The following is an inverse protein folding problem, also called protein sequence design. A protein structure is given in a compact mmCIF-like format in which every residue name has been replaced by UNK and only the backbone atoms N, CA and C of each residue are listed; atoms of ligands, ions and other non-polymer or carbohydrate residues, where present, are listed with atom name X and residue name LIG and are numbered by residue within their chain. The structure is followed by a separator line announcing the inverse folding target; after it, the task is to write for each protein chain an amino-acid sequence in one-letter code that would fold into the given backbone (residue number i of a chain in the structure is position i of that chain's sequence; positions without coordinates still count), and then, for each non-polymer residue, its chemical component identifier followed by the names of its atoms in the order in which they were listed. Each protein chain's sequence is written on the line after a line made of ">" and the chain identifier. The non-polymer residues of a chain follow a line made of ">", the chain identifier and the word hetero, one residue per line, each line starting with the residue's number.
data_IF_358843511989
#
_entry.id   IF_358843511989
#
_cell.length_a   1.000
_cell.length_b   1.000
_cell.length_c   1.000
_cell.angle_alpha   90.00
_cell.angle_beta   90.00
_cell.angle_gamma   90.00
#
_symmetry.space_group_name_H-M   'P 1'
#
loop_
_entity.id
_entity.type
_entity.pdbx_description
1 polymer ?
#
# COMPACT_ATOMS: atom_id res chain seq x y z
N UNK A 1 -23.85 8.91 -7.43
CA UNK A 1 -22.80 8.26 -7.62
C UNK A 1 -23.35 7.19 -6.49
N UNK A 2 -22.87 5.57 -6.41
CA UNK A 2 -23.38 4.72 -5.37
C UNK A 2 -22.19 3.57 -4.70
N UNK A 3 -21.28 3.88 -4.19
CA UNK A 3 -20.23 2.77 -3.41
C UNK A 3 -20.27 1.99 -2.50
N UNK A 4 -20.38 0.92 -2.80
CA UNK A 4 -20.39 -0.29 -1.65
C UNK A 4 -19.47 -0.38 -1.29
N UNK A 5 -18.72 -0.08 0.45
CA UNK A 5 -17.81 -0.32 0.88
C UNK A 5 -18.11 -1.87 1.42
N UNK A 6 -17.54 -2.93 1.59
CA UNK A 6 -17.70 -4.56 2.36
C UNK A 6 -16.13 -4.22 3.30
N UNK A 7 -16.48 -3.96 4.44
CA UNK A 7 -15.27 -3.98 5.15
C UNK A 7 -15.66 -5.14 6.20
N UNK A 8 -14.66 -5.95 7.06
CA UNK A 8 -14.40 -6.85 7.73
C UNK A 8 -13.40 -6.34 8.41
N UNK A 9 -13.49 -5.51 9.23
CA UNK A 9 -12.59 -5.20 10.41
C UNK A 9 -12.10 -5.87 11.86
N UNK A 10 -10.96 -6.81 11.91
CA UNK A 10 -10.38 -7.14 13.26
C UNK A 10 -9.89 -6.53 13.84
N UNK A 11 -9.39 -5.39 14.71
CA UNK A 11 -8.18 -4.64 15.00
C UNK A 11 -6.96 -5.65 15.45
N UNK A 12 -6.06 -5.71 15.42
CA UNK A 12 -5.07 -5.79 16.40
C UNK A 12 -4.38 -7.30 16.88
N UNK A 13 -4.78 -8.08 16.32
CA UNK A 13 -4.41 -9.45 16.26
C UNK A 13 -3.71 -10.28 14.92
N UNK A 14 -2.37 -10.88 15.09
CA UNK A 14 -2.31 -11.85 13.46
C UNK A 14 -3.56 -12.17 13.09
N UNK A 15 -3.30 -11.52 11.69
CA UNK A 15 -4.86 -11.99 11.28
C UNK A 15 -5.05 -11.58 9.86
N UNK A 16 -6.19 -11.64 9.13
CA UNK A 16 -6.48 -11.59 7.91
C UNK A 16 -7.24 -10.40 7.86
N UNK A 17 -6.99 -9.18 7.11
CA UNK A 17 -7.89 -8.15 7.00
C UNK A 17 -8.22 -7.89 5.44
N UNK A 18 -9.32 -7.73 4.75
CA UNK A 18 -9.55 -7.29 3.38
C UNK A 18 -10.99 -6.40 3.20
N UNK A 19 -10.47 -5.73 2.16
CA UNK A 19 -12.28 -4.81 2.41
C UNK A 19 -11.84 -4.54 0.61
N UNK A 20 -13.25 -4.31 -0.34
CA UNK A 20 -13.49 -4.62 -1.43
C UNK A 20 -15.00 -3.23 -1.38
N UNK A 21 -13.87 -2.59 -2.33
CA UNK A 21 -14.93 -1.50 -2.64
C UNK A 21 -15.32 -1.65 -4.53
N UNK A 22 -16.70 -1.48 -4.45
CA UNK A 22 -17.40 -1.64 -5.88
C UNK A 22 -18.18 -0.49 -5.88
N UNK A 23 -17.22 0.80 -6.97
CA UNK A 23 -18.05 2.37 -7.31
C UNK A 23 -18.74 1.79 -8.80
N UNK A 24 -20.14 2.76 -8.56
CA UNK A 24 -21.14 3.20 -9.55
C UNK A 24 -21.45 4.12 -9.90
N UNK A 25 -20.76 4.52 -11.07
CA UNK A 25 -21.48 6.43 -11.49
C UNK A 25 -22.37 6.31 -12.96
N UNK A 26 -23.21 7.47 -13.11
CA UNK A 26 -24.31 7.18 -14.26
C UNK A 26 -25.56 6.15 -14.23
N UNK A 27 -25.96 5.79 -15.84
CA UNK A 27 -27.21 4.76 -15.78
C UNK A 27 -28.12 5.46 -14.93
N UNK A 28 -28.75 4.04 -14.32
CA UNK A 28 -30.00 4.72 -13.19
C UNK A 28 -29.96 5.78 -12.23
N UNK A 29 -28.69 6.24 -11.82
CA UNK A 29 -28.45 7.10 -10.94
C UNK A 29 -28.08 8.78 -11.13
N UNK A 30 -28.18 8.71 -12.82
CA UNK A 30 -28.00 10.09 -13.30
C UNK A 30 -26.84 10.82 -12.79
N UNK A 31 -25.55 10.56 -13.15
CA UNK A 31 -24.82 11.57 -13.06
C UNK A 31 -24.16 11.92 -14.64
N UNK A 32 -22.93 12.78 -14.41
CA UNK A 32 -22.61 12.80 -16.07
C UNK A 32 -21.27 11.98 -16.24
N UNK A 33 -20.87 11.52 -15.32
CA UNK A 33 -20.03 10.02 -15.64
C UNK A 33 -21.07 8.81 -15.81
N UNK A 34 -20.11 7.95 -16.78
CA UNK A 34 -20.56 6.42 -15.97
C UNK A 34 -19.53 5.71 -16.50
N UNK A 35 -19.15 4.76 -15.19
CA UNK A 35 -18.18 3.76 -15.12
C UNK A 35 -18.69 2.88 -13.62
N UNK A 36 -17.92 1.65 -13.37
CA UNK A 36 -17.28 1.53 -13.13
C UNK A 36 -16.38 0.52 -12.36
N UNK A 37 -16.42 0.38 -11.34
CA UNK A 37 -14.58 0.38 -10.43
C UNK A 37 -14.85 -0.86 -9.69
N UNK A 38 -13.83 -1.47 -9.74
CA UNK A 38 -13.89 -2.70 -8.11
C UNK A 38 -11.96 -2.15 -7.95
N UNK A 39 -12.09 -1.73 -6.76
CA UNK A 39 -10.47 -2.06 -5.67
C UNK A 39 -10.82 -2.98 -4.81
N UNK A 40 -9.97 -4.05 -4.45
CA UNK A 40 -10.02 -4.93 -3.64
C UNK A 40 -8.46 -4.68 -2.92
N UNK A 41 -8.34 -4.31 -1.68
CA UNK A 41 -7.00 -4.30 -0.39
C UNK A 41 -6.99 -5.58 0.58
N UNK A 42 -6.11 -6.30 0.58
CA UNK A 42 -5.80 -7.61 1.38
C UNK A 42 -4.45 -7.24 1.43
N UNK A 43 -4.81 -7.75 3.38
CA UNK A 43 -3.28 -7.84 4.06
C UNK A 43 -3.53 -8.51 5.35
N UNK A 44 -2.79 -9.54 6.11
CA UNK A 44 -1.97 -10.42 6.18
C UNK A 44 -0.81 -10.14 7.38
N UNK A 45 -1.10 -10.45 8.46
CA UNK A 45 -0.07 -10.14 9.68
C UNK A 45 0.04 -11.54 10.36
N UNK A 46 1.30 -12.11 10.20
CA UNK A 46 1.89 -13.59 10.57
C UNK A 46 2.67 -12.68 11.59
N UNK A 47 2.44 -13.10 13.28
CA UNK A 47 3.50 -13.33 13.97
C UNK A 47 4.34 -14.29 14.15
N UNK A 48 5.49 -14.16 13.41
CA UNK A 48 6.34 -15.62 12.99
C UNK A 48 7.05 -15.78 14.76
N UNK A 49 7.16 -15.13 15.58
CA UNK A 49 7.99 -15.07 16.71
C UNK A 49 7.42 -13.89 18.17
N UNK A 50 7.76 -13.95 19.17
CA UNK A 50 7.12 -12.46 20.10
C UNK A 50 7.71 -11.54 19.95
N UNK A 51 8.92 -11.57 18.81
CA UNK A 51 9.49 -10.21 18.60
C UNK A 51 9.49 -9.93 17.27
N UNK A 52 8.67 -10.92 16.15
CA UNK A 52 8.88 -11.27 15.22
C UNK A 52 7.83 -10.98 14.72
N UNK A 53 8.13 -9.98 13.30
CA UNK A 53 5.84 -10.41 12.65
C UNK A 53 6.52 -9.91 11.00
N UNK A 54 5.88 -10.89 10.48
CA UNK A 54 5.60 -10.82 9.38
C UNK A 54 4.01 -10.02 8.40
N UNK A 55 4.05 -8.89 7.74
CA UNK A 55 3.27 -8.56 7.23
C UNK A 55 2.66 -8.18 5.70
N UNK A 56 2.12 -8.87 5.16
CA UNK A 56 1.59 -8.53 3.67
C UNK A 56 0.53 -7.93 3.24
N UNK A 57 0.77 -7.39 2.47
CA UNK A 57 -0.30 -6.12 1.39
C UNK A 57 -0.53 -6.31 0.45
N UNK A 58 -1.81 -6.96 -0.31
CA UNK A 58 -1.82 -7.15 -1.88
C UNK A 58 -3.53 -5.87 -2.09
N UNK A 59 -2.85 -5.08 -3.04
CA UNK A 59 -4.02 -3.86 -3.69
C UNK A 59 -4.19 -4.46 -5.00
N UNK A 60 -5.42 -4.83 -5.74
CA UNK A 60 -5.51 -4.95 -6.91
C UNK A 60 -6.72 -4.12 -7.22
N UNK A 61 -6.99 -3.41 -8.43
CA UNK A 61 -8.12 -2.68 -8.54
C UNK A 61 -8.26 -2.74 -10.42
N UNK A 62 -9.77 -2.59 -10.75
CA UNK A 62 -9.85 -2.35 -12.00
C UNK A 62 -11.10 -1.95 -12.57
N UNK A 63 -11.29 -1.16 -13.64
CA UNK A 63 -12.20 -0.66 -14.16
C UNK A 63 -13.12 -1.54 -15.21
N UNK A 64 -14.36 -1.77 -14.45
CA UNK A 64 -15.34 -2.90 -14.99
C UNK A 64 -15.72 -2.38 -16.18
N UNK A 65 -16.41 -1.01 -16.39
CA UNK A 65 -17.18 -0.10 -16.78
C UNK A 65 -16.83 1.11 -17.11
N UNK A 66 -17.00 1.56 -18.47
CA UNK A 66 -16.78 2.86 -18.77
C UNK A 66 -15.74 3.45 -18.84
N UNK A 67 -15.28 5.16 -18.93
CA UNK A 67 -13.66 5.25 -18.45
C UNK A 67 -14.03 5.90 -17.49
N UNK A 68 -12.85 5.82 -16.78
CA UNK A 68 -12.58 6.68 -15.53
C UNK A 68 -12.01 7.91 -15.50
N UNK A 69 -12.92 8.80 -14.93
CA UNK A 69 -12.24 10.57 -15.09
C UNK A 69 -11.04 10.54 -14.44
N UNK A 70 -10.09 11.11 -14.58
CA UNK A 70 -8.66 11.17 -14.49
C UNK A 70 -8.19 11.38 -12.90
N UNK A 71 -9.54 12.14 -11.80
CA UNK A 71 -9.56 11.63 -10.36
C UNK A 71 -9.48 10.74 -10.01
N UNK A 72 -10.64 9.79 -10.56
CA UNK A 72 -10.62 8.57 -10.15
C UNK A 72 -9.80 7.17 -10.60
N UNK A 73 -8.64 8.10 -11.73
CA UNK A 73 -7.51 6.94 -11.94
C UNK A 73 -6.90 6.40 -10.85
N UNK A 74 -6.44 5.10 -10.97
CA UNK A 74 -5.51 4.29 -9.79
C UNK A 74 -4.29 4.86 -9.77
N UNK A 75 -3.50 5.18 -8.54
CA UNK A 75 -2.32 5.79 -8.76
C UNK A 75 -1.28 4.63 -8.13
N UNK A 76 -0.15 4.60 -7.58
CA UNK A 76 0.89 3.63 -7.06
C UNK A 76 2.24 4.95 -7.22
N UNK A 77 2.65 5.15 -6.22
CA UNK A 77 3.76 5.94 -5.61
C UNK A 77 3.56 6.39 -4.09
N UNK A 78 4.84 6.86 -3.77
CA UNK A 78 5.33 7.15 -2.80
C UNK A 78 4.83 6.17 -1.59
N UNK A 79 5.13 7.08 -0.32
CA UNK A 79 5.73 5.99 1.03
C UNK A 79 4.75 4.59 1.58
N UNK A 80 3.16 5.33 0.91
CA UNK A 80 2.01 3.87 1.13
C UNK A 80 2.02 2.72 -0.11
N UNK A 81 2.72 3.06 -0.99
CA UNK A 81 2.52 2.47 -2.22
C UNK A 81 3.96 1.79 -2.43
N UNK A 82 4.94 2.16 -3.57
CA UNK A 82 6.00 2.35 -3.81
C UNK A 82 7.23 3.13 -3.47
N UNK A 83 7.66 2.81 -2.20
CA UNK A 83 8.55 3.63 -1.53
C UNK A 83 9.47 4.17 -2.02
N UNK A 84 10.13 4.32 -2.75
CA UNK A 84 11.72 4.17 -3.57
C UNK A 84 10.96 5.55 -4.77
N UNK A 85 9.54 5.25 -5.47
CA UNK A 85 9.06 6.23 -6.78
C UNK A 85 8.48 7.29 -5.62
N UNK A 86 8.04 8.70 -6.70
CA UNK A 86 7.31 9.79 -6.25
C UNK A 86 5.45 9.62 -5.98
N UNK A 87 5.45 10.49 -5.55
CA UNK A 87 3.53 10.33 -5.25
C UNK A 87 3.24 10.24 -6.52
N UNK A 88 2.29 9.06 -6.84
CA UNK A 88 0.77 8.93 -8.15
C UNK A 88 2.47 8.79 -8.85
N UNK A 89 3.38 8.18 -8.99
CA UNK A 89 4.52 8.09 -10.56
C UNK A 89 3.73 7.36 -11.54
N UNK A 90 3.22 5.98 -10.88
CA UNK A 90 2.14 5.57 -12.13
C UNK A 90 0.42 5.59 -11.95
N UNK A 91 0.10 5.80 -13.20
CA UNK A 91 -1.48 6.12 -12.76
C UNK A 91 -2.30 5.66 -14.14
N UNK A 92 -3.43 5.00 -14.07
CA UNK A 92 -4.26 4.34 -14.89
C UNK A 92 -5.52 3.43 -14.63
N UNK A 93 -6.02 2.72 -15.14
CA UNK A 93 -7.36 2.55 -14.91
C UNK A 93 -7.42 1.30 -14.11
N UNK A 94 -6.47 0.44 -14.27
CA UNK A 94 -6.11 -0.78 -13.54
C UNK A 94 -4.67 -0.20 -12.66
N UNK A 95 -4.54 -1.05 -11.38
CA UNK A 95 -3.74 -1.35 -10.31
C UNK A 95 -3.33 -2.44 -9.53
N UNK A 96 -2.24 -2.92 -9.91
CA UNK A 96 -1.70 -3.70 -8.84
C UNK A 96 -0.74 -3.44 -7.90
N UNK A 97 -0.74 -4.05 -6.91
CA UNK A 97 0.35 -3.43 -5.59
C UNK A 97 0.56 -4.83 -5.00
N UNK A 98 2.15 -5.17 -4.57
CA UNK A 98 2.70 -5.76 -3.90
C UNK A 98 3.25 -5.70 -3.09
N UNK A 99 3.05 -5.95 -1.11
CA UNK A 99 3.99 -5.23 -0.46
C UNK A 99 4.55 -6.40 0.48
N UNK A 100 5.65 -6.40 1.08
CA UNK A 100 5.64 -7.61 1.85
C UNK A 100 6.89 -6.68 3.23
N UNK A 101 6.58 -6.43 4.23
CA UNK A 101 7.18 -6.05 5.73
C UNK A 101 7.29 -7.06 6.51
N UNK A 102 8.78 -7.21 7.04
CA UNK A 102 9.22 -8.19 7.84
C UNK A 102 10.17 -6.97 9.24
N UNK A 103 9.07 -7.01 10.27
CA UNK A 103 9.38 -5.89 11.46
C UNK A 103 9.70 -7.05 12.82
N UNK A 104 11.08 -6.43 13.21
CA UNK A 104 11.71 -7.10 14.44
C UNK A 104 11.61 -6.37 15.72
N UNK A 105 11.67 -6.30 16.72
CA UNK A 105 11.75 -6.13 17.60
C UNK A 105 13.58 -6.33 17.66
N UNK A 106 14.44 -4.93 18.12
CA UNK A 106 15.86 -4.85 18.15
C UNK A 106 16.51 -4.41 19.02
N UNK A 107 15.36 -3.69 20.37
CA UNK A 107 15.68 -3.24 21.86
C UNK A 107 14.89 -1.98 22.30
N UNK A 108 15.64 -1.18 23.18
CA UNK A 108 14.86 -0.70 23.39
C UNK A 108 15.32 0.48 23.65
N UNK A 109 15.21 1.97 23.53
CA UNK A 109 15.78 2.86 23.67
C UNK A 109 15.13 3.86 25.06
N UNK A 110 15.94 3.87 25.91
CA UNK A 110 15.84 4.78 27.82
C UNK A 110 15.77 6.20 27.21
N UNK A 111 14.90 6.77 27.04
CA UNK A 111 14.68 8.68 26.70
C UNK A 111 14.65 9.26 27.77
N UNK A 112 15.06 9.82 29.23
CA UNK A 112 14.57 9.69 30.29
C UNK A 112 13.72 8.70 31.26
N UNK A 113 12.55 8.86 31.64
CA UNK A 113 11.77 8.18 32.10
C UNK A 113 10.85 7.20 31.19
N UNK A 114 10.92 7.48 29.86
CA UNK A 114 9.75 6.39 28.90
C UNK A 114 10.74 5.27 28.19
N UNK A 115 10.61 4.33 28.22
CA UNK A 115 11.49 3.05 28.08
C UNK A 115 10.17 2.83 26.44
N UNK A 116 11.01 3.39 25.72
CA UNK A 116 10.65 3.35 24.19
C UNK A 116 11.16 1.66 23.12
N UNK A 117 10.55 1.04 23.02
CA UNK A 117 10.73 -0.29 22.22
C UNK A 117 11.19 0.51 20.81
N UNK A 118 12.28 -0.28 20.04
CA UNK A 118 12.86 0.09 18.80
C UNK A 118 13.06 -1.21 18.00
N UNK A 119 11.82 -1.40 16.59
CA UNK A 119 11.76 -2.10 15.70
C UNK A 119 12.91 -1.70 14.19
N UNK A 120 13.63 -2.72 13.81
CA UNK A 120 13.95 -2.45 12.75
C UNK A 120 12.82 -3.46 11.34
N UNK A 121 12.73 -2.81 10.77
CA UNK A 121 12.11 -3.24 9.31
C UNK A 121 12.63 -3.64 8.29
N UNK A 122 12.58 -4.37 7.39
CA UNK A 122 12.53 -4.69 5.99
C UNK A 122 11.61 -4.97 5.09
N UNK A 123 11.56 -4.23 4.06
CA UNK A 123 10.11 -4.20 3.19
C UNK A 123 10.55 -4.51 1.87
N UNK A 124 10.01 -5.30 0.81
CA UNK A 124 10.32 -5.19 -0.71
C UNK A 124 8.83 -4.97 -0.86
N UNK A 125 8.55 -3.54 -1.80
CA UNK A 125 7.15 -3.74 -2.97
C UNK A 125 7.39 -3.70 -4.00
N UNK A 126 6.60 -4.32 -4.76
CA UNK A 126 6.25 -4.21 -6.45
C UNK A 126 4.63 -3.66 -6.42
N UNK A 127 4.93 -2.62 -7.59
CA UNK A 127 3.35 -2.41 -8.16
C UNK A 127 3.34 -1.46 -9.78
N UNK A 128 2.44 -1.02 -9.79
CA UNK A 128 2.15 -0.83 -11.36
C UNK A 128 0.72 0.09 -11.14
N UNK A 129 0.38 0.91 -12.11
CA UNK A 129 -0.63 1.27 -12.32
C UNK A 129 -0.78 1.79 -13.87
N UNK A 130 -1.45 0.97 -14.80
CA UNK A 130 -1.83 1.73 -16.04
C UNK A 130 -3.00 1.22 -16.63
N UNK A 131 -3.06 1.85 -17.74
CA UNK A 131 -4.48 2.32 -18.52
C UNK A 131 -4.27 1.29 -19.83
N UNK A 132 -5.21 0.35 -19.91
CA UNK A 132 -5.22 -0.71 -21.08
C UNK A 132 -7.00 -0.90 -21.72
N UNK A 133 -7.14 -0.30 -22.72
CA UNK A 133 -8.55 -0.68 -23.15
C UNK A 133 -9.27 -1.93 -23.24
N UNK A 134 -8.22 -3.01 -23.27
CA UNK A 134 -9.00 -4.06 -22.96
C UNK A 134 -8.63 -4.91 -21.34
N UNK A 135 -8.88 -5.85 -20.81
CA UNK A 135 -9.05 -6.31 -20.18
C UNK A 135 -7.90 -6.23 -18.86
N UNK A 136 -8.21 -6.47 -17.67
CA UNK A 136 -6.84 -6.81 -16.66
C UNK A 136 -5.56 -7.84 -17.02
N UNK A 137 -4.99 -6.94 -17.47
CA UNK A 137 -3.56 -7.59 -18.02
C UNK A 137 -2.14 -6.79 -17.54
N UNK A 138 -2.09 -7.78 -16.46
CA UNK A 138 -1.16 -8.14 -15.49
C UNK A 138 -0.02 -8.60 -16.13
N UNK A 139 0.12 -9.79 -17.41
CA UNK A 139 1.28 -10.36 -17.42
C UNK A 139 2.69 -9.61 -18.48
N UNK A 140 1.61 -8.50 -19.38
CA UNK A 140 2.86 -8.11 -19.71
C UNK A 140 3.23 -6.83 -19.25
N UNK A 141 2.66 -5.64 -18.14
CA UNK A 141 2.85 -4.90 -17.43
C UNK A 141 4.70 -5.08 -16.73
N UNK A 142 5.40 -4.23 -16.99
CA UNK A 142 6.61 -3.93 -15.98
C UNK A 142 6.38 -3.67 -14.72
N UNK A 143 6.29 -4.51 -14.24
CA UNK A 143 6.09 -4.03 -12.53
C UNK A 143 7.30 -3.10 -12.15
N UNK A 144 7.01 -2.07 -10.76
CA UNK A 144 8.58 -1.67 -10.57
C UNK A 144 8.62 -2.45 -9.41
N UNK A 145 9.82 -2.26 -8.44
CA UNK A 145 10.72 -3.20 -7.64
C UNK A 145 10.97 -2.54 -6.32
N UNK A 146 10.27 -2.00 -5.11
CA UNK A 146 11.15 -1.46 -4.21
C UNK A 146 11.35 -1.95 -3.28
N UNK A 147 12.63 -1.38 -2.75
CA UNK A 147 13.18 -2.34 -1.48
C UNK A 147 13.85 -1.06 -0.35
N UNK A 148 13.95 -2.06 0.87
CA UNK A 148 15.06 -1.33 2.02
C UNK A 148 14.83 -1.94 3.25
N UNK A 149 14.81 -0.88 3.92
CA UNK A 149 15.14 -1.19 5.66
C UNK A 149 14.10 0.31 6.11
N UNK A 150 13.93 -0.23 7.26
CA UNK A 150 13.48 1.28 7.84
C UNK A 150 13.09 0.70 9.57
N UNK A 151 12.73 2.01 10.38
CA UNK A 151 12.97 1.80 11.35
C UNK A 151 11.57 2.45 12.27
N UNK A 152 11.16 1.61 13.42
CA UNK A 152 9.43 1.70 14.07
C UNK A 152 10.16 1.85 15.40
N UNK A 153 9.62 2.68 16.21
CA UNK A 153 9.13 2.91 17.52
C UNK A 153 8.06 2.07 17.67
N UNK A 154 8.29 1.59 19.50
CA UNK A 154 7.18 0.43 19.38
C UNK A 154 5.96 0.96 19.69
N UNK A 155 5.75 1.97 19.99
CA UNK A 155 4.08 2.62 20.22
C UNK A 155 4.02 3.59 18.34
N UNK A 156 4.33 2.69 17.54
CA UNK A 156 4.43 2.89 16.17
C UNK A 156 4.24 4.60 15.63
N UNK A 157 4.61 5.56 16.44
CA UNK A 157 4.48 6.94 16.71
C UNK A 157 5.37 7.49 15.74
N UNK A 158 6.80 7.09 15.24
CA UNK A 158 7.29 7.30 14.70
C UNK A 158 7.71 6.02 13.86
N UNK A 159 7.94 6.14 12.10
CA UNK A 159 8.35 5.29 11.08
C UNK A 159 9.67 5.65 10.04
N UNK A 160 10.76 5.84 10.03
CA UNK A 160 11.39 6.31 9.11
C UNK A 160 11.52 4.80 8.37
N UNK A 161 11.71 5.22 6.87
CA UNK A 161 11.93 3.85 5.83
C UNK A 161 13.59 4.84 4.88
N UNK A 162 14.29 3.52 4.23
CA UNK A 162 15.15 4.15 3.27
C UNK A 162 14.87 3.16 2.23
N UNK A 163 14.17 3.72 1.79
CA UNK A 163 14.04 2.51 0.31
C UNK A 163 14.65 3.10 -1.16
N UNK A 164 15.03 2.01 -1.93
CA UNK A 164 15.56 2.25 -3.21
C UNK A 164 15.21 1.55 -3.92
N UNK A 165 14.93 2.11 -5.25
CA UNK A 165 14.57 1.17 -6.61
C UNK A 165 15.43 -0.08 -6.89
N UNK A 166 15.04 -0.92 -6.64
CA UNK A 166 15.85 -2.19 -7.13
C UNK A 166 16.34 -2.62 -8.46
N UNK A 167 15.33 -2.37 -9.30
CA UNK A 167 15.39 -2.62 -10.97
C UNK A 167 16.50 -0.84 -11.56
N UNK A 168 16.40 -0.46 -10.73
CA UNK A 168 17.90 0.64 -11.09
C UNK A 168 18.78 1.02 -9.91
N UNK A 169 19.89 0.46 -10.68
CA UNK A 169 21.29 0.22 -9.32
C UNK A 169 21.59 1.89 -8.85
N UNK A 170 21.29 2.64 -10.08
CA UNK A 170 21.50 4.23 -10.44
C UNK A 170 20.85 4.91 -9.48
N UNK A 171 19.46 4.45 -9.08
CA UNK A 171 18.86 5.10 -8.21
C UNK A 171 19.11 5.64 -7.13
N UNK A 172 18.96 6.95 -6.34
CA UNK A 172 18.78 7.56 -5.25
C UNK A 172 18.32 6.95 -4.00
N UNK A 173 18.82 7.04 -2.86
CA UNK A 173 18.00 6.55 -2.01
C UNK A 173 17.03 7.67 -1.79
N UNK A 174 15.90 7.07 -1.19
CA UNK A 174 14.61 7.71 -1.05
C UNK A 174 14.47 7.78 0.72
N UNK A 175 14.06 8.96 1.45
CA UNK A 175 14.27 8.46 2.98
C UNK A 175 12.56 9.29 2.97
N UNK A 176 11.84 8.60 3.63
CA UNK A 176 10.32 8.78 4.19
C UNK A 176 10.45 8.86 5.56
N UNK A 177 9.27 9.88 6.35
CA UNK A 177 9.25 9.32 7.99
C UNK A 177 8.08 9.69 7.44
N UNK A 178 6.93 8.87 8.21
CA UNK A 178 5.52 8.78 8.82
C UNK A 178 5.50 8.83 10.32
N UNK A 179 4.89 9.82 10.81
CA UNK A 179 4.82 9.91 12.55
C UNK A 179 2.90 10.06 12.14
N UNK A 180 2.61 9.20 13.77
CA UNK A 180 1.16 8.98 13.76
C UNK A 180 1.18 9.35 15.22
N UNK A 181 0.35 10.40 15.41
CA UNK A 181 0.12 10.46 16.18
C UNK A 181 -1.22 9.98 16.97
N UNK A 182 -1.46 9.46 18.24
CA UNK A 182 -2.37 8.23 18.80
C UNK A 182 -3.21 9.85 19.56
N UNK A 183 -4.51 10.36 18.84
CA UNK A 183 -5.73 10.92 19.33
C UNK A 183 -6.86 10.54 20.32
#
# INVERSE_FOLDING_TARGET
>A
MAAVRLERVHPGAAGFHHWVELESAGGALGGDFDYRRLLADLRSVVRLAPAMTLSLRGVGGSTLHGELPPQRNFTVGGVDGLRAHTFAAFRGDQVALGQLEYSTAIGHIRHGDEENGLHAILFVDTGRAWSHPENWDVGHQRFAVDGGFGLSTAEDNLRVYFAKNLQDPSSDFVISARLQRPF
#
